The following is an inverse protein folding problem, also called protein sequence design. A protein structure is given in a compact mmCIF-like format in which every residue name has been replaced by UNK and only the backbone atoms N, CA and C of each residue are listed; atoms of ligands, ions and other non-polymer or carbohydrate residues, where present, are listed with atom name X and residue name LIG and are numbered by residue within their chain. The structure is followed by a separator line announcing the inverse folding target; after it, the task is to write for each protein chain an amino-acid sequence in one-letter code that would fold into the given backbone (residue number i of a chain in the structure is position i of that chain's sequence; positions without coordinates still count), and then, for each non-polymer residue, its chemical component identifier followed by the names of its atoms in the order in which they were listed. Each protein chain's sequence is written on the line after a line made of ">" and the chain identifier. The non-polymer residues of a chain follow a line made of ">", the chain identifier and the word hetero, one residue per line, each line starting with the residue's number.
data_IF_058942727492
#
_entry.id   IF_058942727492
#
_cell.length_a   1.000
_cell.length_b   1.000
_cell.length_c   1.000
_cell.angle_alpha   90.00
_cell.angle_beta   90.00
_cell.angle_gamma   90.00
#
_symmetry.space_group_name_H-M   'P 1'
#
loop_
_entity.id
_entity.type
_entity.pdbx_description
1 polymer ?
#
# COMPACT_ATOMS: atom_id res chain seq x y z
N UNK A 1 7.67 -28.72 -48.23
CA UNK A 1 8.55 -29.25 -47.08
C UNK A 1 8.61 -27.64 -46.73
N UNK A 2 8.27 -28.23 -45.02
CA UNK A 2 8.36 -27.49 -43.69
C UNK A 2 9.69 -28.39 -43.58
N UNK A 3 10.79 -27.68 -42.74
CA UNK A 3 10.60 -26.84 -41.50
C UNK A 3 11.11 -25.82 -41.10
N UNK A 4 10.69 -25.33 -39.24
CA UNK A 4 11.91 -24.61 -38.62
C UNK A 4 12.53 -23.24 -38.66
N UNK A 5 12.71 -22.34 -37.63
CA UNK A 5 12.92 -22.83 -36.30
C UNK A 5 11.56 -21.52 -35.76
N UNK A 6 11.32 -21.45 -34.28
CA UNK A 6 11.19 -21.87 -33.13
C UNK A 6 12.73 -21.79 -32.24
N UNK A 7 12.72 -20.30 -32.04
CA UNK A 7 13.48 -20.16 -30.74
C UNK A 7 12.13 -19.77 -29.45
N UNK A 8 12.19 -20.63 -28.96
CA UNK A 8 12.55 -21.34 -27.70
C UNK A 8 13.21 -20.29 -26.71
N UNK A 9 13.26 -20.03 -25.55
CA UNK A 9 14.02 -19.55 -24.49
C UNK A 9 14.15 -18.41 -24.14
N UNK A 10 13.92 -17.62 -23.47
CA UNK A 10 14.51 -17.14 -22.43
C UNK A 10 14.01 -17.15 -21.30
N UNK A 11 13.91 -18.31 -20.79
CA UNK A 11 13.16 -18.97 -19.11
C UNK A 11 14.61 -17.44 -18.69
N UNK A 12 14.45 -16.64 -17.75
CA UNK A 12 14.56 -15.98 -17.04
C UNK A 12 14.15 -16.50 -15.73
N UNK A 13 14.78 -17.83 -15.20
CA UNK A 13 14.97 -18.31 -13.69
C UNK A 13 15.33 -17.11 -13.57
N UNK A 14 14.46 -15.99 -12.41
CA UNK A 14 15.03 -15.34 -11.32
C UNK A 14 14.65 -16.53 -10.28
N UNK A 15 15.41 -17.08 -9.94
CA UNK A 15 16.14 -17.42 -9.04
C UNK A 15 16.73 -16.68 -8.13
N UNK A 16 16.30 -15.34 -7.73
CA UNK A 16 16.93 -14.40 -7.10
C UNK A 16 16.73 -14.41 -5.51
N UNK A 17 17.44 -14.54 -4.54
CA UNK A 17 17.65 -14.05 -3.38
C UNK A 17 15.68 -13.84 -2.85
N UNK A 18 15.40 -15.13 -1.93
CA UNK A 18 14.22 -14.71 -1.46
C UNK A 18 13.78 -13.45 -1.56
N UNK A 19 12.83 -13.29 -2.36
CA UNK A 19 11.96 -11.89 -2.38
C UNK A 19 10.91 -11.66 -1.18
N UNK A 20 10.69 -10.79 -0.79
CA UNK A 20 9.93 -10.40 0.01
C UNK A 20 8.84 -11.33 0.19
N UNK A 21 8.32 -11.45 1.60
CA UNK A 21 7.01 -12.18 2.09
C UNK A 21 5.97 -11.90 1.29
N UNK A 22 6.19 -11.00 0.05
CA UNK A 22 5.25 -10.61 -0.94
C UNK A 22 4.81 -11.24 -1.65
N UNK A 23 4.89 -12.80 -2.41
CA UNK A 23 5.02 -12.93 -3.34
C UNK A 23 3.42 -13.57 -3.25
N UNK A 24 3.12 -14.50 -2.21
CA UNK A 24 1.99 -15.95 -2.25
C UNK A 24 1.03 -15.61 -1.14
N UNK A 25 1.16 -14.66 0.12
CA UNK A 25 -0.06 -14.52 1.02
C UNK A 25 -0.88 -13.22 0.46
N UNK A 26 -2.34 -13.94 0.43
CA UNK A 26 -3.55 -13.33 0.45
C UNK A 26 -3.08 -11.98 1.20
N UNK A 27 -3.25 -12.54 2.35
CA UNK A 27 -3.29 -11.08 3.92
C UNK A 27 -1.79 -10.24 4.17
N UNK A 28 -0.74 -10.47 3.54
CA UNK A 28 0.39 -9.65 3.21
C UNK A 28 0.12 -8.56 2.05
N UNK A 29 -0.87 -9.24 0.69
CA UNK A 29 -1.03 -8.35 -0.74
C UNK A 29 -1.44 -7.21 -0.08
N UNK A 30 -3.03 -7.63 0.64
CA UNK A 30 -3.65 -6.51 1.31
C UNK A 30 -3.22 -5.82 2.02
N UNK A 31 -2.50 -5.97 3.08
CA UNK A 31 -1.64 -4.73 3.94
C UNK A 31 -0.66 -4.10 3.12
N UNK A 32 -0.39 -4.64 2.21
CA UNK A 32 0.92 -4.02 1.14
C UNK A 32 0.15 -2.72 0.48
N UNK A 33 -1.33 -3.29 0.41
CA UNK A 33 -2.41 -1.87 -0.32
C UNK A 33 -3.02 -1.00 0.55
N UNK A 34 -2.80 -1.64 1.68
CA UNK A 34 -3.66 -0.72 2.67
C UNK A 34 -2.17 0.55 3.27
N UNK A 35 -1.42 -0.12 3.19
CA UNK A 35 0.05 0.75 3.47
C UNK A 35 0.60 1.67 2.10
N UNK A 36 0.26 1.84 0.91
CA UNK A 36 -0.18 2.37 0.16
C UNK A 36 -1.49 3.49 -0.18
N UNK A 37 -2.37 2.91 0.39
CA UNK A 37 -3.64 3.83 0.72
C UNK A 37 -3.42 5.13 1.45
N UNK A 38 -4.07 6.37 0.83
CA UNK A 38 -3.74 7.93 0.99
C UNK A 38 -5.32 8.04 1.29
N UNK A 39 -6.04 7.79 2.14
CA UNK A 39 -7.77 7.75 2.24
C UNK A 39 -8.02 9.16 2.04
N UNK A 40 -7.14 9.79 3.18
CA UNK A 40 -7.14 11.43 3.19
C UNK A 40 -7.02 12.03 2.46
N UNK A 41 -5.69 11.64 1.74
CA UNK A 41 -5.45 13.04 0.40
C UNK A 41 -6.36 12.72 -0.93
N UNK A 42 -6.92 11.34 -0.70
CA UNK A 42 -8.05 10.76 -1.82
C UNK A 42 -9.36 11.86 -1.68
N UNK A 43 -9.97 12.27 -0.11
CA UNK A 43 -10.64 12.74 0.38
C UNK A 43 -10.72 14.32 -0.40
N UNK A 44 -9.31 14.76 0.09
CA UNK A 44 -8.92 16.32 -0.47
C UNK A 44 -9.30 16.20 -1.36
N UNK A 45 -8.50 15.52 -2.51
CA UNK A 45 -8.71 15.57 -4.35
C UNK A 45 -10.06 15.26 -4.27
N UNK A 46 -10.99 14.77 -3.91
CA UNK A 46 -12.23 14.52 -3.91
C UNK A 46 -13.16 16.16 -3.98
N UNK A 47 -12.42 16.65 -3.04
CA UNK A 47 -12.96 18.30 -2.41
C UNK A 47 -12.30 18.89 -3.68
N UNK A 48 -11.36 18.71 -3.85
CA UNK A 48 -10.58 20.04 -4.78
C UNK A 48 -11.33 19.44 -6.08
N UNK A 49 -12.20 18.33 -6.41
CA UNK A 49 -12.53 18.32 -7.50
C UNK A 49 -14.10 18.59 -7.96
N UNK A 50 -14.68 18.68 -6.46
CA UNK A 50 -16.33 19.66 -6.50
C UNK A 50 -16.29 21.09 -6.49
N UNK A 51 -14.95 21.81 -6.02
CA UNK A 51 -15.21 22.76 -5.74
C UNK A 51 -14.56 23.80 -6.28
N UNK A 52 -13.68 23.34 -7.24
CA UNK A 52 -12.75 24.00 -8.48
C UNK A 52 -12.93 23.10 -9.33
N UNK A 53 -13.60 24.39 -10.78
CA UNK A 53 -13.96 23.79 -12.13
C UNK A 53 -12.51 24.44 -12.83
N UNK A 54 -11.14 24.01 -12.47
CA UNK A 54 -10.00 23.89 -13.27
C UNK A 54 -9.82 22.57 -14.15
N UNK A 55 -9.54 23.08 -15.43
CA UNK A 55 -9.39 21.99 -16.68
C UNK A 55 -8.28 20.66 -16.25
N UNK A 56 -7.39 20.95 -15.22
CA UNK A 56 -6.71 19.94 -15.20
C UNK A 56 -7.08 19.75 -13.43
N UNK A 57 -6.95 18.20 -13.09
CA UNK A 57 -6.66 18.14 -11.65
C UNK A 57 -5.94 18.73 -10.31
N UNK A 58 -4.19 19.11 -11.34
CA UNK A 58 -3.56 19.56 -10.25
C UNK A 58 -3.87 20.87 -9.91
N UNK A 59 -4.41 21.42 -11.12
CA UNK A 59 -4.92 22.92 -10.46
C UNK A 59 -6.08 22.81 -10.03
N UNK A 60 -7.24 22.10 -9.73
CA UNK A 60 -8.00 22.13 -8.48
C UNK A 60 -7.55 21.93 -7.46
N UNK A 61 -6.50 20.58 -7.09
CA UNK A 61 -5.71 20.38 -5.87
C UNK A 61 -5.40 21.80 -5.47
N UNK A 62 -4.61 22.17 -6.48
CA UNK A 62 -3.37 23.18 -5.64
C UNK A 62 -4.05 24.26 -5.04
N UNK A 63 -5.38 25.07 -6.29
CA UNK A 63 -6.97 26.18 -5.44
C UNK A 63 -6.58 25.79 -4.11
N UNK A 64 -7.62 24.15 -4.19
CA UNK A 64 -8.16 24.00 -2.66
C UNK A 64 -6.93 23.95 -1.57
N UNK A 65 -5.43 24.02 -1.80
CA UNK A 65 -4.24 23.90 -1.06
C UNK A 65 -3.85 25.35 -1.00
N UNK A 66 -3.92 26.17 -1.80
CA UNK A 66 -3.69 27.29 -1.70
C UNK A 66 -4.78 28.14 -0.80
N UNK A 67 -6.27 27.84 -1.10
CA UNK A 67 -7.33 27.90 0.15
C UNK A 67 -7.31 27.85 1.36
N UNK A 68 -6.82 26.66 1.38
CA UNK A 68 -6.92 25.56 2.43
C UNK A 68 -5.51 24.45 2.83
N UNK A 69 -4.79 25.43 2.62
CA UNK A 69 -3.32 25.06 3.50
C UNK A 69 -3.22 24.36 4.87
N UNK A 70 -4.55 24.40 5.80
CA UNK A 70 -4.17 23.54 6.44
C UNK A 70 -5.04 22.32 6.93
N UNK A 71 -5.88 22.41 5.60
CA UNK A 71 -6.60 20.92 5.73
C UNK A 71 -6.13 19.95 5.13
N UNK A 72 -4.94 20.13 3.83
CA UNK A 72 -4.20 19.91 3.30
C UNK A 72 -2.96 19.16 4.19
N UNK A 73 -2.68 19.55 5.12
CA UNK A 73 -1.53 19.20 6.33
C UNK A 73 -2.64 18.45 6.99
N UNK A 74 -3.78 18.06 7.25
CA UNK A 74 -4.36 17.53 8.47
C UNK A 74 -4.68 16.09 7.27
N UNK A 75 -4.92 16.43 6.37
CA UNK A 75 -5.25 15.27 5.56
C UNK A 75 -4.14 14.37 5.22
N UNK A 76 -2.82 14.98 5.35
CA UNK A 76 -1.43 14.44 4.91
C UNK A 76 -1.11 13.82 6.67
N UNK A 77 -1.34 14.39 7.66
CA UNK A 77 -0.96 13.64 8.92
C UNK A 77 -1.70 12.59 9.40
N UNK A 78 -3.54 12.64 9.00
CA UNK A 78 -3.95 11.72 9.17
C UNK A 78 -4.05 9.95 8.35
N UNK A 79 -3.26 10.32 7.31
CA UNK A 79 -2.68 9.30 6.14
C UNK A 79 -1.73 9.00 6.98
N UNK A 80 -0.59 9.27 7.38
CA UNK A 80 0.15 8.64 8.27
C UNK A 80 -0.48 8.34 9.86
N UNK A 81 -0.70 8.81 10.13
CA UNK A 81 -1.92 8.62 11.76
C UNK A 81 -2.11 6.94 11.29
N UNK A 82 -2.97 6.75 10.36
CA UNK A 82 -3.91 5.59 9.89
C UNK A 82 -2.63 4.50 9.51
N UNK A 83 -1.73 4.99 8.51
CA UNK A 83 -0.40 4.21 8.46
C UNK A 83 0.29 3.08 10.07
N UNK A 84 0.58 4.56 10.73
CA UNK A 84 1.22 4.06 12.14
C UNK A 84 -0.07 3.16 13.21
N UNK A 85 -1.22 3.47 13.16
CA UNK A 85 -1.82 2.57 13.81
C UNK A 85 -2.12 1.07 13.21
N UNK A 86 -2.01 0.90 11.71
CA UNK A 86 -2.10 -0.47 10.47
C UNK A 86 -0.68 -1.06 11.06
N UNK A 87 0.35 -0.29 11.04
CA UNK A 87 1.64 -1.11 11.40
C UNK A 87 1.69 -1.63 12.74
N UNK A 88 1.10 -0.47 14.14
CA UNK A 88 0.79 -0.79 15.33
C UNK A 88 0.12 -2.19 15.32
N UNK A 89 -0.74 -2.10 15.14
CA UNK A 89 -2.04 -3.23 15.09
C UNK A 89 -1.71 -4.83 14.55
N UNK A 90 -1.15 -4.72 13.46
CA UNK A 90 -0.17 -5.77 12.90
C UNK A 90 0.80 -5.98 13.15
N UNK A 91 2.03 -5.72 13.82
CA UNK A 91 2.98 -5.97 14.60
C UNK A 91 1.92 -6.94 16.32
N UNK A 92 1.41 -6.63 16.66
CA UNK A 92 0.87 -6.62 17.88
C UNK A 92 -0.30 -7.90 17.74
N UNK A 93 -0.53 -8.42 16.55
CA UNK A 93 -1.61 -9.06 16.17
C UNK A 93 -0.24 -10.59 16.38
N UNK A 94 0.84 -10.05 14.98
CA UNK A 94 1.64 -11.59 14.55
C UNK A 94 2.66 -11.59 16.04
N UNK A 95 2.92 -10.53 16.35
CA UNK A 95 3.61 -10.69 17.97
C UNK A 95 3.03 -11.54 18.96
N UNK A 96 1.56 -11.57 18.77
CA UNK A 96 0.84 -11.88 19.61
C UNK A 96 0.71 -13.34 19.86
N UNK A 97 0.34 -13.85 18.13
CA UNK A 97 0.26 -14.98 17.52
C UNK A 97 1.83 -16.03 17.98
N UNK A 98 2.75 -15.08 17.87
CA UNK A 98 3.82 -15.88 17.62
C UNK A 98 4.18 -16.53 19.18
N UNK A 99 3.94 -15.52 20.26
CA UNK A 99 4.09 -15.91 21.98
C UNK A 99 3.34 -17.31 21.89
N UNK A 100 1.60 -17.07 21.76
CA UNK A 100 1.39 -17.63 22.37
C UNK A 100 1.34 -19.05 21.15
N UNK A 101 2.30 -19.18 20.13
CA UNK A 101 2.43 -20.44 19.56
C UNK A 101 3.91 -20.92 20.32
N UNK A 102 4.88 -20.33 20.58
CA UNK A 102 5.96 -20.23 21.36
C UNK A 102 5.59 -20.88 22.92
N UNK A 103 4.57 -20.47 24.00
CA UNK A 103 3.98 -20.62 24.98
C UNK A 103 3.09 -22.36 24.73
N UNK A 104 2.79 -22.44 23.75
CA UNK A 104 1.68 -23.77 23.71
C UNK A 104 2.68 -24.86 23.11
N UNK A 105 3.82 -24.56 22.31
CA UNK A 105 4.97 -25.90 21.84
C UNK A 105 5.77 -25.96 23.55
N UNK A 106 6.18 -25.00 24.59
CA UNK A 106 6.87 -25.47 25.72
C UNK A 106 6.25 -25.72 26.90
N UNK A 107 4.92 -25.31 26.97
CA UNK A 107 4.10 -25.80 27.99
C UNK A 107 2.98 -26.73 27.31
N UNK A 108 2.53 -27.59 26.56
CA UNK A 108 1.99 -28.68 26.03
C UNK A 108 2.36 -29.90 26.09
#
# INVERSE_FOLDING_TARGET
>A
MLPEANEVEQSEDQTGPAGPIEAQVPGVKFLASLMKATLFTDLFVYHATIRFMHPTLQERVEALRVEHGRFYKWCRNSDFIARMILMSGTTIIVGGAAVGTVVKLFYS
#
